data_IF_631845621960
#
_entry.id   IF_631845621960
#
_cell.length_a   1.000
_cell.length_b   1.000
_cell.length_c   1.000
_cell.angle_alpha   90.00
_cell.angle_beta   90.00
_cell.angle_gamma   90.00
#
_symmetry.space_group_name_H-M   'P 1'
#
loop_
_entity.id
_entity.type
_entity.pdbx_description
1 polymer ?
#
# COMPACT_ATOMS: atom_id res chain seq x y z
N UNK A 1 -32.89 -17.47 11.86
CA UNK A 1 -31.82 -16.93 12.02
C UNK A 1 -30.49 -18.19 10.97
N UNK A 2 -30.41 -17.84 9.90
CA UNK A 2 -29.51 -19.03 9.24
C UNK A 2 -28.23 -19.20 9.91
N UNK A 3 -27.67 -19.78 10.39
CA UNK A 3 -25.81 -19.84 10.80
C UNK A 3 -25.17 -20.02 9.42
N UNK A 4 -24.82 -18.87 9.22
CA UNK A 4 -23.66 -18.98 8.30
C UNK A 4 -22.94 -19.96 8.42
N UNK A 5 -22.66 -20.85 7.37
CA UNK A 5 -21.83 -21.60 6.95
C UNK A 5 -20.57 -21.37 6.73
N UNK A 6 -19.71 -20.88 7.61
CA UNK A 6 -18.34 -20.35 7.56
C UNK A 6 -17.41 -21.22 6.72
N UNK A 7 -16.99 -20.77 5.01
CA UNK A 7 -16.26 -21.34 4.12
C UNK A 7 -15.14 -21.62 4.17
N UNK A 8 -14.54 -22.69 4.65
CA UNK A 8 -13.37 -22.83 5.26
C UNK A 8 -12.02 -23.21 4.37
N UNK A 9 -12.37 -23.79 3.04
CA UNK A 9 -11.29 -24.08 1.91
C UNK A 9 -11.73 -23.42 0.90
N UNK A 10 -10.75 -23.04 -0.18
CA UNK A 10 -10.97 -22.32 -1.25
C UNK A 10 -11.43 -23.15 -2.49
N UNK A 11 -11.58 -24.62 -2.22
CA UNK A 11 -12.27 -25.72 -3.11
C UNK A 11 -13.76 -25.23 -3.03
N UNK A 12 -14.54 -25.13 -1.44
CA UNK A 12 -15.82 -24.74 -1.33
C UNK A 12 -16.54 -23.71 -2.21
N UNK A 13 -15.22 -22.25 -2.29
CA UNK A 13 -15.95 -21.90 -3.32
C UNK A 13 -15.90 -21.66 -4.62
N UNK A 14 -16.03 -22.91 -5.45
CA UNK A 14 -15.91 -23.14 -6.82
C UNK A 14 -14.96 -23.08 -7.15
N UNK A 15 -13.91 -23.20 -6.66
CA UNK A 15 -12.45 -22.72 -7.08
C UNK A 15 -11.74 -24.24 -7.72
N UNK A 16 -11.20 -24.09 -8.89
CA UNK A 16 -10.60 -25.68 -9.71
C UNK A 16 -9.37 -25.77 -8.56
N UNK A 17 -8.84 -27.15 -8.55
CA UNK A 17 -8.03 -27.66 -7.82
C UNK A 17 -6.67 -26.85 -7.98
N UNK A 18 -6.19 -26.61 -9.43
CA UNK A 18 -5.52 -26.05 -10.00
C UNK A 18 -5.06 -24.47 -9.04
N UNK A 19 -5.69 -23.54 -8.98
CA UNK A 19 -6.17 -22.36 -8.29
C UNK A 19 -6.01 -23.08 -6.52
N UNK A 20 -6.10 -23.79 -6.03
CA UNK A 20 -6.60 -24.22 -4.74
C UNK A 20 -5.17 -24.49 -4.22
N UNK A 21 -4.21 -25.16 -5.10
CA UNK A 21 -2.99 -25.44 -4.97
C UNK A 21 -2.05 -24.01 -5.39
N UNK A 22 -2.03 -23.33 -6.39
CA UNK A 22 -1.77 -21.93 -6.31
C UNK A 22 -2.00 -20.86 -5.16
N UNK A 23 -3.08 -20.98 -4.26
CA UNK A 23 -3.54 -20.43 -3.02
C UNK A 23 -2.54 -21.16 -2.39
N UNK A 24 -2.27 -22.66 -1.97
CA UNK A 24 -1.57 -22.93 -0.83
C UNK A 24 0.28 -22.67 -0.83
N UNK A 25 0.59 -22.77 -2.13
CA UNK A 25 1.58 -22.87 -2.66
C UNK A 25 2.29 -21.00 -2.07
N UNK A 26 1.52 -19.94 -2.16
CA UNK A 26 1.60 -18.56 -1.59
C UNK A 26 0.74 -18.40 -0.36
N UNK A 27 0.77 -19.38 0.38
CA UNK A 27 0.64 -19.86 2.19
C UNK A 27 -0.61 -19.43 2.03
N UNK A 28 -1.48 -19.05 1.46
CA UNK A 28 -3.23 -18.77 1.75
C UNK A 28 -4.16 -19.90 1.94
N UNK A 29 -4.05 -20.71 3.28
CA UNK A 29 -4.31 -21.35 3.92
C UNK A 29 -5.82 -21.51 3.87
N UNK A 30 -6.78 -20.30 4.02
CA UNK A 30 -8.47 -20.47 4.06
C UNK A 30 -8.71 -19.17 3.53
N UNK A 31 -9.61 -18.87 2.64
CA UNK A 31 -9.96 -17.84 2.31
C UNK A 31 -10.60 -16.64 3.72
N UNK A 32 -10.12 -15.56 3.20
CA UNK A 32 -10.76 -14.20 3.84
C UNK A 32 -12.47 -13.88 3.82
N UNK A 33 -12.76 -13.39 4.40
CA UNK A 33 -14.17 -12.91 4.43
C UNK A 33 -14.58 -12.30 3.09
N UNK A 34 -13.62 -11.48 2.67
CA UNK A 34 -14.39 -10.37 1.90
C UNK A 34 -13.96 -11.57 0.14
N UNK A 35 -12.99 -12.66 0.33
CA UNK A 35 -12.80 -13.74 -0.67
C UNK A 35 -14.03 -13.97 -0.72
N UNK A 36 -14.40 -15.19 0.02
CA UNK A 36 -15.37 -16.12 0.47
C UNK A 36 -16.75 -15.34 0.31
N UNK A 37 -17.14 -14.30 0.49
CA UNK A 37 -18.33 -13.51 -0.63
C UNK A 37 -17.96 -12.85 -1.71
N UNK A 38 -17.00 -12.86 -2.06
CA UNK A 38 -17.14 -12.42 -3.18
C UNK A 38 -16.52 -13.07 -4.65
N UNK A 39 -15.40 -14.48 -4.23
CA UNK A 39 -15.69 -15.42 -4.91
C UNK A 39 -16.63 -16.12 -6.11
N UNK A 40 -17.63 -16.36 -5.21
CA UNK A 40 -18.98 -16.89 -6.01
C UNK A 40 -20.07 -16.40 -6.71
N UNK A 41 -19.60 -15.46 -6.43
CA UNK A 41 -20.74 -13.97 -7.09
C UNK A 41 -19.88 -13.95 -8.84
N UNK A 42 -18.56 -13.40 -7.98
CA UNK A 42 -17.75 -13.43 -9.14
C UNK A 42 -17.29 -14.48 -10.60
N UNK A 43 -17.91 -15.50 -9.37
CA UNK A 43 -17.82 -17.03 -10.92
C UNK A 43 -19.06 -17.01 -11.58
N UNK A 44 -20.30 -16.27 -11.33
CA UNK A 44 -21.23 -16.31 -11.95
C UNK A 44 -21.50 -15.26 -12.88
N UNK A 45 -20.30 -14.55 -13.00
CA UNK A 45 -20.01 -13.88 -13.92
C UNK A 45 -20.38 -12.17 -13.32
N UNK A 46 -20.76 -11.87 -12.25
CA UNK A 46 -21.37 -10.58 -11.96
C UNK A 46 -20.80 -9.70 -11.70
N UNK A 47 -21.06 -8.30 -11.84
CA UNK A 47 -20.24 -7.60 -11.21
C UNK A 47 -19.86 -6.89 -9.99
N UNK A 48 -19.10 -6.61 -9.54
CA UNK A 48 -18.54 -6.71 -7.93
C UNK A 48 -18.48 -5.20 -7.23
N UNK A 49 -18.69 -4.67 -6.11
CA UNK A 49 -18.61 -3.78 -5.49
C UNK A 49 -18.07 -4.65 -4.12
N UNK A 50 -16.44 -4.15 -3.66
CA UNK A 50 -16.02 -4.82 -2.82
C UNK A 50 -15.69 -3.76 -1.97
N UNK A 51 -16.17 -3.49 -0.53
CA UNK A 51 -15.83 -2.48 0.24
C UNK A 51 -15.07 -3.47 1.95
N UNK A 52 -14.25 -3.77 1.78
CA UNK A 52 -12.84 -3.73 2.77
C UNK A 52 -11.66 -3.48 2.37
N UNK A 53 -11.39 -2.75 4.05
CA UNK A 53 -10.02 -2.29 4.37
C UNK A 53 -8.73 -3.06 3.80
N UNK A 54 -7.67 -2.22 3.64
CA UNK A 54 -6.40 -2.74 3.11
C UNK A 54 -5.56 -3.93 3.95
N UNK A 55 -5.13 -4.68 2.94
CA UNK A 55 -4.74 -6.21 3.90
C UNK A 55 -5.71 -7.44 4.17
N UNK A 56 -7.06 -7.23 3.70
CA UNK A 56 -8.06 -8.08 3.92
C UNK A 56 -8.26 -9.35 3.09
N UNK A 57 -7.14 -9.18 1.95
CA UNK A 57 -7.62 -9.96 0.94
C UNK A 57 -8.01 -10.01 -0.27
N UNK A 58 -8.38 -8.59 -0.82
CA UNK A 58 -9.21 -7.92 -1.74
C UNK A 58 -8.08 -8.38 -3.34
N UNK A 59 -6.91 -8.56 -3.37
CA UNK A 59 -6.03 -9.28 -4.25
C UNK A 59 -6.88 -10.46 -4.57
N UNK A 60 -6.68 -11.19 -3.77
CA UNK A 60 -6.98 -12.91 -4.09
C UNK A 60 -8.64 -12.81 -4.75
N UNK A 61 -9.46 -12.02 -3.72
CA UNK A 61 -10.96 -11.98 -4.44
C UNK A 61 -11.26 -11.51 -5.68
N UNK A 62 -10.39 -10.04 -6.77
CA UNK A 62 -10.07 -10.77 -7.81
C UNK A 62 -9.59 -11.33 -9.17
N UNK A 63 -8.63 -11.94 -8.37
CA UNK A 63 -7.86 -12.18 -9.21
C UNK A 63 -8.17 -13.94 -9.50
N UNK A 64 -8.32 -14.77 -8.61
CA UNK A 64 -8.73 -16.04 -8.67
C UNK A 64 -10.01 -15.96 -9.32
N UNK A 65 -11.13 -15.72 -9.03
CA UNK A 65 -12.16 -15.62 -10.67
C UNK A 65 -11.94 -15.26 -12.20
N UNK A 66 -10.82 -13.91 -12.20
CA UNK A 66 -10.00 -14.02 -13.56
C UNK A 66 -9.35 -15.00 -13.96
N UNK A 67 -8.51 -15.68 -13.12
CA UNK A 67 -7.42 -16.87 -13.20
C UNK A 67 -8.38 -18.02 -13.68
N UNK A 68 -9.44 -18.21 -13.03
CA UNK A 68 -10.52 -18.91 -13.36
C UNK A 68 -10.64 -19.60 -14.70
N UNK A 69 -11.51 -18.05 -15.50
CA UNK A 69 -11.83 -17.89 -16.13
C UNK A 69 -11.21 -17.72 -17.58
N UNK A 70 -9.57 -17.30 -17.21
CA UNK A 70 -8.56 -18.05 -18.08
C UNK A 70 -8.42 -19.01 -18.14
N UNK A 71 -8.27 -20.31 -17.19
CA UNK A 71 -8.15 -21.54 -17.60
C UNK A 71 -9.16 -22.35 -17.76
N UNK A 72 -10.61 -21.91 -17.69
CA UNK A 72 -11.53 -22.31 -18.78
C UNK A 72 -11.53 -22.23 -20.00
N UNK A 73 -10.89 -20.64 -20.20
CA UNK A 73 -10.75 -20.20 -22.13
C UNK A 73 -9.33 -21.44 -22.70
N UNK A 74 -8.58 -21.48 -21.63
CA UNK A 74 -7.32 -22.69 -21.76
C UNK A 74 -7.39 -24.01 -21.97
N UNK A 75 -8.84 -24.68 -21.81
CA UNK A 75 -9.59 -26.03 -22.32
C UNK A 75 -10.07 -25.83 -23.30
N UNK A 76 -10.88 -24.87 -23.50
CA UNK A 76 -11.76 -25.12 -24.62
C UNK A 76 -10.98 -24.37 -25.72
N UNK A 77 -9.92 -23.87 -25.83
CA UNK A 77 -9.39 -23.31 -26.63
C UNK A 77 -7.88 -23.07 -27.16
N UNK A 78 -7.07 -23.03 -28.07
CA UNK A 78 -5.59 -23.23 -28.05
C UNK A 78 -4.91 -22.54 -27.88
N UNK A 79 -5.63 -21.07 -27.47
CA UNK A 79 -4.87 -19.63 -27.15
C UNK A 79 -5.61 -19.24 -26.37
N UNK A 80 -4.82 -18.83 -25.35
CA UNK A 80 -5.70 -17.91 -24.02
C UNK A 80 -5.68 -16.31 -24.67
N UNK A 81 -6.75 -15.10 -24.90
CA UNK A 81 -6.91 -14.22 -25.12
C UNK A 81 -5.80 -12.83 -24.45
N UNK A 82 -5.19 -12.66 -25.08
CA UNK A 82 -4.31 -11.60 -24.67
C UNK A 82 -5.09 -10.25 -24.01
N UNK A 83 -4.69 -9.12 -23.12
CA UNK A 83 -5.15 -8.34 -22.61
C UNK A 83 -6.54 -8.46 -22.06
N UNK A 84 -7.10 -9.76 -21.31
CA UNK A 84 -7.99 -10.19 -20.91
C UNK A 84 -8.58 -9.78 -19.94
N UNK A 85 -7.70 -8.90 -18.96
CA UNK A 85 -8.00 -8.18 -17.96
C UNK A 85 -6.89 -6.91 -17.52
N UNK A 86 -7.86 -5.68 -17.15
CA UNK A 86 -6.93 -4.51 -17.10
C UNK A 86 -7.29 -4.64 -15.19
N UNK A 87 -6.29 -3.98 -14.49
CA UNK A 87 -5.99 -3.83 -13.07
C UNK A 87 -5.53 -2.45 -13.27
N UNK A 88 -6.67 -1.18 -12.58
CA UNK A 88 -6.38 0.04 -12.55
C UNK A 88 -6.02 -0.07 -10.96
N UNK A 89 -4.72 0.61 -10.28
CA UNK A 89 -4.38 0.99 -9.41
C UNK A 89 -3.65 2.45 -8.97
N UNK A 90 -3.92 3.30 -7.91
CA UNK A 90 -3.53 4.28 -7.93
C UNK A 90 -2.08 4.68 -7.59
N UNK A 91 -1.44 3.25 -7.75
CA UNK A 91 0.05 3.60 -7.02
C UNK A 91 0.43 3.16 -7.99
N UNK A 92 2.26 3.02 -8.15
CA UNK A 92 3.31 2.20 -8.90
C UNK A 92 3.90 1.14 -8.76
N UNK A 93 3.35 0.75 -6.96
CA UNK A 93 3.63 0.52 -6.25
C UNK A 93 2.43 -1.05 -5.75
N UNK A 94 1.81 -0.45 -5.89
CA UNK A 94 0.52 -1.62 -5.81
C UNK A 94 0.13 -2.09 -7.02
N UNK A 95 0.59 -1.30 -8.33
CA UNK A 95 0.69 -1.90 -9.40
C UNK A 95 1.73 -2.92 -9.48
N UNK A 96 2.45 -2.73 -9.10
CA UNK A 96 3.66 -4.17 -9.20
C UNK A 96 3.37 -4.76 -8.54
N UNK A 97 3.12 -5.01 -6.86
CA UNK A 97 2.54 -6.30 -5.92
C UNK A 97 1.27 -6.80 -6.78
N UNK A 98 -0.21 -6.16 -7.24
CA UNK A 98 -1.04 -6.47 -8.02
C UNK A 98 -0.28 -7.50 -8.98
N UNK A 99 0.79 -6.98 -9.75
CA UNK A 99 1.11 -7.58 -10.86
C UNK A 99 2.04 -9.30 -10.43
N UNK A 100 2.37 -8.96 -9.06
CA UNK A 100 3.51 -10.26 -8.94
C UNK A 100 2.50 -11.36 -7.79
N UNK A 101 1.31 -10.63 -7.36
CA UNK A 101 0.67 -11.61 -6.83
C UNK A 101 -0.78 -12.70 -8.08
N UNK A 102 -0.70 -11.97 -9.28
CA UNK A 102 -1.21 -12.84 -10.53
C UNK A 102 -0.26 -13.49 -10.70
N UNK A 103 1.04 -13.52 -11.40
CA UNK A 103 2.00 -14.38 -11.57
C UNK A 103 2.15 -15.09 -10.70
N UNK A 104 2.28 -14.81 -9.46
CA UNK A 104 2.34 -16.17 -8.36
C UNK A 104 1.08 -17.18 -8.01
N UNK A 105 0.11 -16.72 -8.27
CA UNK A 105 -1.22 -17.33 -8.70
C UNK A 105 -1.50 -18.45 -9.99
N UNK A 106 -1.05 -17.77 -11.20
CA UNK A 106 -0.96 -17.91 -12.04
C UNK A 106 0.26 -18.57 -12.90
N UNK A 107 1.12 -18.82 -12.18
CA UNK A 107 2.19 -20.00 -12.35
C UNK A 107 2.32 -21.19 -13.21
N UNK A 108 1.23 -21.72 -12.74
CA UNK A 108 0.42 -22.99 -13.31
C UNK A 108 0.21 -22.92 -14.49
N UNK A 109 -0.07 -21.90 -15.33
CA UNK A 109 -0.89 -21.62 -16.18
C UNK A 109 -0.17 -20.71 -17.37
N UNK A 110 1.42 -20.30 -17.28
CA UNK A 110 1.99 -19.14 -17.74
C UNK A 110 1.42 -18.26 -18.00
N UNK A 111 1.34 -17.80 -16.68
CA UNK A 111 0.41 -16.27 -16.82
C UNK A 111 1.41 -15.23 -16.91
N UNK A 112 1.13 -14.17 -18.02
CA UNK A 112 1.90 -13.12 -18.31
C UNK A 112 1.09 -11.78 -17.76
N UNK A 113 1.81 -11.07 -17.18
CA UNK A 113 1.37 -9.79 -16.79
C UNK A 113 2.55 -8.85 -17.41
N UNK A 114 1.62 -7.44 -17.40
CA UNK A 114 2.22 -6.21 -18.05
C UNK A 114 2.12 -4.78 -16.84
N UNK A 115 3.19 -4.60 -16.84
CA UNK A 115 2.84 -3.22 -15.39
C UNK A 115 2.71 -1.43 -16.52
N UNK A 116 2.19 -1.24 -16.56
CA UNK A 116 2.39 0.11 -16.72
C UNK A 116 1.96 1.44 -15.69
N UNK A 117 3.45 1.91 -15.30
CA UNK A 117 3.81 2.80 -14.35
C UNK A 117 4.32 4.46 -15.11
N UNK A 118 4.07 5.38 -14.35
CA UNK A 118 4.73 6.84 -14.62
C UNK A 118 6.20 6.06 -13.85
N UNK A 119 7.22 7.31 -14.55
CA UNK A 119 8.48 7.30 -14.49
C UNK A 119 9.07 5.91 -14.29
N UNK A 120 8.28 4.98 -15.15
CA UNK A 120 9.64 3.56 -15.65
C UNK A 120 9.51 4.30 -16.89
N UNK A 121 11.17 3.75 -18.00
CA UNK A 121 10.87 3.85 -19.18
C UNK A 121 9.71 3.43 -19.97
N UNK A 122 9.39 4.06 -21.17
CA UNK A 122 8.41 3.56 -21.94
C UNK A 122 8.62 2.97 -23.01
N UNK A 123 9.81 2.63 -23.82
CA UNK A 123 10.21 1.79 -24.24
C UNK A 123 10.19 0.13 -23.90
N UNK A 124 10.60 0.36 -22.48
CA UNK A 124 10.35 -0.80 -21.65
C UNK A 124 9.10 -1.33 -21.99
N UNK A 125 8.35 -0.93 -21.62
CA UNK A 125 6.86 -0.92 -20.88
C UNK A 125 6.17 -1.53 -22.67
N UNK A 126 6.55 -0.49 -23.40
CA UNK A 126 5.98 -1.52 -25.09
C UNK A 126 6.51 -2.25 -25.46
N UNK A 127 7.59 -2.79 -24.96
CA UNK A 127 8.14 -4.15 -25.34
C UNK A 127 7.22 -5.62 -24.41
N UNK A 128 6.94 -5.02 -23.58
CA UNK A 128 6.29 -6.22 -22.58
C UNK A 128 4.76 -5.73 -22.84
N UNK A 129 4.32 -5.00 -23.15
CA UNK A 129 2.97 -4.85 -24.47
C UNK A 129 3.07 -5.89 -25.53
N UNK A 130 4.04 -5.75 -25.94
CA UNK A 130 4.80 -6.53 -27.22
C UNK A 130 4.64 -8.09 -27.59
N UNK A 131 4.98 -8.54 -25.88
CA UNK A 131 4.43 -10.10 -25.46
C UNK A 131 3.23 -10.56 -25.96
N UNK A 132 2.25 -9.43 -25.71
CA UNK A 132 0.64 -9.88 -25.54
C UNK A 132 0.21 -10.46 -24.44
N UNK A 133 0.82 -9.95 -23.05
CA UNK A 133 0.15 -10.27 -21.71
C UNK A 133 -1.27 -10.56 -21.51
N UNK A 134 -1.45 -11.05 -20.75
CA UNK A 134 -3.29 -11.82 -20.26
C UNK A 134 -3.41 -10.81 -19.40
N UNK A 135 -2.56 -10.02 -18.70
CA UNK A 135 -2.82 -9.34 -17.78
C UNK A 135 -2.40 -7.93 -17.74
N UNK A 136 -3.16 -6.73 -17.91
CA UNK A 136 -2.85 -5.48 -17.59
C UNK A 136 -2.72 -5.00 -16.36
N UNK A 137 -1.90 -4.39 -15.60
CA UNK A 137 -1.91 -3.74 -14.27
C UNK A 137 -1.38 -2.51 -14.70
N UNK A 138 -2.18 -1.28 -14.21
CA UNK A 138 -1.61 0.20 -14.74
C UNK A 138 -1.74 1.25 -13.58
N UNK A 139 -1.40 2.43 -13.84
CA UNK A 139 -1.59 3.76 -13.23
C UNK A 139 -2.59 4.29 -14.40
N UNK A 140 -3.73 5.01 -14.03
CA UNK A 140 -4.27 5.46 -15.24
C UNK A 140 -3.62 6.50 -15.81
N UNK A 141 -2.85 7.57 -15.38
CA UNK A 141 -2.53 8.51 -16.74
C UNK A 141 -0.99 7.14 -17.43
N UNK A 142 -0.26 6.42 -17.31
CA UNK A 142 0.27 6.10 -17.83
C UNK A 142 -0.25 4.67 -19.09
N UNK A 143 -1.90 3.93 -18.31
CA UNK A 143 -2.65 3.70 -19.31
C UNK A 143 -2.74 4.37 -20.16
N UNK A 144 -3.21 5.03 -20.17
CA UNK A 144 -3.81 6.58 -21.27
C UNK A 144 -2.67 6.92 -22.10
N UNK A 145 -1.57 7.06 -21.68
CA UNK A 145 -0.34 7.23 -22.36
C UNK A 145 -0.02 6.60 -23.75
N UNK A 146 -0.69 5.06 -22.95
CA UNK A 146 -0.16 3.68 -23.69
C UNK A 146 -1.42 4.18 -25.23
N UNK A 147 -2.33 4.26 -24.48
CA UNK A 147 -3.47 3.83 -25.48
C UNK A 147 -3.75 4.52 -26.25
N UNK A 148 -3.50 6.12 -25.94
CA UNK A 148 -2.79 7.43 -27.17
C UNK A 148 -1.89 6.86 -28.05
N UNK A 149 -0.19 6.48 -27.46
CA UNK A 149 0.58 7.10 -28.23
C UNK A 149 1.34 5.41 -28.57
N UNK A 150 0.77 4.08 -28.39
CA UNK A 150 1.31 2.78 -28.43
C UNK A 150 0.94 2.20 -29.47
N UNK A 151 1.86 2.12 -30.58
CA UNK A 151 1.07 1.86 -32.07
C UNK A 151 0.49 0.37 -32.15
N UNK A 152 -0.66 -0.21 -32.22
CA UNK A 152 -1.04 -1.82 -32.06
C UNK A 152 -1.48 -2.00 -30.09
N UNK A 153 -1.41 -1.36 -29.55
CA UNK A 153 -1.64 -1.62 -28.35
C UNK A 153 -3.45 -1.03 -28.40
N UNK A 154 -3.99 -1.89 -27.50
CA UNK A 154 -5.74 -1.97 -27.55
C UNK A 154 -6.59 -2.63 -26.79
N UNK A 155 -7.18 -2.15 -25.85
CA UNK A 155 -8.02 -2.91 -24.57
C UNK A 155 -9.33 -3.36 -24.85
N UNK A 156 -9.89 -2.87 -26.77
CA UNK A 156 -10.96 -3.11 -27.28
C UNK A 156 -11.05 -4.91 -27.08
N UNK A 157 -10.84 -5.73 -26.64
CA UNK A 157 -11.26 -7.17 -26.56
C UNK A 157 -11.26 -7.51 -24.92
N UNK A 158 -11.12 -6.45 -23.78
CA UNK A 158 -10.89 -6.81 -22.21
C UNK A 158 -12.12 -7.08 -22.00
N UNK A 159 -12.32 -8.00 -21.28
CA UNK A 159 -13.38 -9.20 -20.27
C UNK A 159 -13.36 -8.25 -19.17
N UNK A 160 -12.28 -8.20 -18.36
CA UNK A 160 -12.00 -7.65 -16.63
C UNK A 160 -11.47 -6.78 -16.89
N UNK A 161 -12.08 -5.67 -15.66
CA UNK A 161 -11.96 -4.41 -15.43
C UNK A 161 -11.71 -4.43 -14.19
N UNK A 162 -10.31 -4.14 -13.51
CA UNK A 162 -10.70 -4.03 -12.03
C UNK A 162 -10.41 -2.55 -11.42
N UNK A 163 -11.17 -2.18 -10.51
CA UNK A 163 -10.60 -0.89 -9.67
C UNK A 163 -10.67 -1.30 -8.19
N UNK A 164 -9.12 -0.96 -8.18
CA UNK A 164 -8.50 -1.32 -6.90
C UNK A 164 -7.97 -0.12 -6.08
N UNK A 165 -8.24 0.24 -4.84
CA UNK A 165 -8.40 1.25 -3.86
C UNK A 165 -9.02 2.66 -4.65
N UNK A 166 -10.43 2.56 -5.18
CA UNK A 166 -11.00 3.22 -5.81
C UNK A 166 -11.58 4.81 -5.31
N UNK A 167 -11.26 4.84 -4.12
CA UNK A 167 -11.42 5.84 -3.91
C UNK A 167 -10.15 6.88 -4.05
N UNK A 168 -9.38 6.27 -4.40
CA UNK A 168 -7.75 7.01 -4.88
C UNK A 168 -7.70 7.71 -5.86
N UNK A 169 -8.27 6.55 -6.84
CA UNK A 169 -8.36 6.76 -8.60
C UNK A 169 -9.27 7.91 -9.21
N UNK A 170 -9.86 8.30 -7.46
CA UNK A 170 -10.59 9.72 -8.46
C UNK A 170 -10.70 10.59 -7.43
N UNK A 171 -9.16 10.42 -6.57
CA UNK A 171 -8.20 11.97 -6.67
C UNK A 171 -8.13 12.82 -7.87
N UNK A 172 -7.92 14.47 -8.02
CA UNK A 172 -7.72 15.30 -9.17
C UNK A 172 -6.66 14.83 -10.14
N UNK A 173 -5.76 14.27 -9.84
CA UNK A 173 -4.87 13.87 -10.49
C UNK A 173 -5.26 12.95 -11.51
N UNK A 174 -5.93 11.87 -11.51
CA UNK A 174 -6.27 10.78 -12.17
C UNK A 174 -8.00 10.85 -12.57
N UNK A 175 -8.35 11.29 -12.39
CA UNK A 175 -9.75 11.64 -12.23
C UNK A 175 -10.40 11.32 -14.10
N UNK A 176 -9.49 12.69 -14.65
CA UNK A 176 -9.58 12.86 -16.15
C UNK A 176 -9.13 11.02 -17.16
N UNK A 177 -7.83 10.84 -16.15
CA UNK A 177 -7.46 9.53 -17.64
C UNK A 177 -8.37 8.00 -17.36
N UNK A 178 -8.89 8.45 -16.31
CA UNK A 178 -10.06 7.23 -15.79
C UNK A 178 -11.06 7.43 -16.64
N UNK A 179 -11.73 8.58 -16.77
CA UNK A 179 -12.97 8.91 -17.90
C UNK A 179 -13.00 8.05 -19.53
N UNK A 180 -11.17 9.15 -19.65
CA UNK A 180 -10.87 8.86 -21.00
C UNK A 180 -10.92 7.33 -21.07
N UNK A 181 -9.99 6.36 -20.37
CA UNK A 181 -10.40 5.34 -20.33
C UNK A 181 -11.05 4.18 -20.29
N UNK A 182 -12.09 4.39 -19.81
CA UNK A 182 -13.60 4.33 -19.61
C UNK A 182 -14.42 4.19 -20.88
N UNK A 183 -13.85 5.32 -21.82
CA UNK A 183 -14.44 5.26 -23.34
C UNK A 183 -13.83 4.86 -24.22
N UNK A 184 -12.58 4.25 -23.91
CA UNK A 184 -12.11 3.48 -25.21
C UNK A 184 -12.46 2.30 -24.38
N UNK A 185 -12.55 1.48 -23.54
CA UNK A 185 -12.05 0.28 -23.11
C UNK A 185 -14.24 -0.48 -23.54
N UNK A 186 -14.16 -1.77 -24.04
CA UNK A 186 -15.70 -2.45 -23.90
C UNK A 186 -16.46 -2.39 -23.43
N UNK A 187 -17.81 -1.95 -23.37
CA UNK A 187 -18.92 -1.58 -22.34
C UNK A 187 -19.23 -2.53 -22.05
N UNK A 188 -19.55 -4.20 -22.84
CA UNK A 188 -19.60 -5.40 -22.48
C UNK A 188 -18.00 -6.34 -21.72
N UNK A 189 -18.46 -5.99 -21.10
CA UNK A 189 -17.09 -6.84 -19.52
C UNK A 189 -17.51 -7.07 -18.47
N UNK A 190 -17.18 -7.72 -17.56
CA UNK A 190 -16.71 -7.69 -16.07
C UNK A 190 -16.16 -6.87 -16.00
N UNK A 191 -17.05 -5.75 -14.41
CA UNK A 191 -16.33 -4.97 -13.93
C UNK A 191 -16.05 -5.30 -11.76
N UNK A 192 -15.11 -5.28 -11.51
CA UNK A 192 -14.81 -5.28 -10.04
C UNK A 192 -14.13 -3.96 -9.17
N UNK A 193 -14.99 -3.65 -8.51
CA UNK A 193 -14.54 -2.12 -8.05
C UNK A 193 -14.46 -2.25 -6.34
N UNK A 194 -13.26 -2.19 -6.06
CA UNK A 194 -12.71 -2.33 -4.87
C UNK A 194 -12.14 -0.88 -4.12
N UNK A 195 -12.95 -0.82 -3.11
CA UNK A 195 -12.82 0.56 -2.08
C UNK A 195 -12.59 0.69 -0.72
N UNK A 196 -11.66 1.34 0.21
CA UNK A 196 -11.83 1.07 1.93
C UNK A 196 -13.03 1.60 2.12
N UNK A 197 -13.56 3.19 1.07
CA UNK A 197 -14.58 4.07 1.40
C UNK A 197 -16.12 3.73 0.52
N UNK A 198 -16.97 4.47 0.61
CA UNK A 198 -18.12 4.70 0.06
C UNK A 198 -18.14 6.19 -0.30
N UNK A 199 -17.53 6.95 -0.80
CA UNK A 199 -17.59 8.59 -1.32
C UNK A 199 -18.60 8.40 -2.34
N UNK A 200 -19.00 10.20 -2.78
CA UNK A 200 -20.31 10.14 -3.33
C UNK A 200 -19.31 10.24 -4.79
N UNK A 201 -17.97 10.58 -5.15
CA UNK A 201 -17.03 9.94 -6.53
C UNK A 201 -17.41 8.66 -6.46
N UNK A 202 -16.91 7.50 -5.53
CA UNK A 202 -17.20 6.21 -5.66
C UNK A 202 -18.81 5.65 -5.70
N UNK A 203 -19.38 6.51 -5.51
CA UNK A 203 -20.91 5.71 -5.68
C UNK A 203 -21.12 6.60 -7.10
N UNK A 204 -20.79 7.81 -7.82
CA UNK A 204 -20.73 8.17 -9.03
C UNK A 204 -20.02 7.08 -10.08
N UNK A 205 -18.96 7.35 -9.92
CA UNK A 205 -18.34 5.78 -10.35
C UNK A 205 -18.88 4.42 -11.15
N UNK A 206 -19.14 3.79 -9.55
CA UNK A 206 -20.34 2.65 -9.79
C UNK A 206 -21.30 3.42 -10.76
N UNK A 207 -21.86 3.61 -10.45
CA UNK A 207 -23.36 3.74 -11.75
C UNK A 207 -22.10 4.07 -13.03
N UNK A 208 -21.32 4.49 -13.02
CA UNK A 208 -20.70 5.04 -14.79
C UNK A 208 -20.30 3.80 -15.44
N UNK A 209 -19.27 2.44 -14.60
CA UNK A 209 -18.68 1.32 -14.46
C UNK A 209 -19.47 -0.14 -14.45
N UNK A 210 -20.39 0.13 -13.52
CA UNK A 210 -20.77 -1.59 -12.87
C UNK A 210 -22.61 -1.71 -13.42
N UNK A 211 -22.72 -2.76 -13.85
CA UNK A 211 -24.10 -3.39 -14.52
C UNK A 211 -24.87 -4.06 -13.16
N UNK A 212 -25.95 -3.84 -12.51
CA UNK A 212 -26.41 -4.18 -11.24
C UNK A 212 -25.87 -5.53 -10.36
N UNK A 213 -24.23 -4.64 -9.86
CA UNK A 213 -23.42 -4.89 -8.84
C UNK A 213 -23.32 -5.81 -7.72
N UNK A 214 -23.46 -7.10 -7.23
CA UNK A 214 -22.99 -7.50 -5.71
C UNK A 214 -22.45 -6.73 -5.01
N UNK A 215 -22.92 -6.22 -3.88
CA UNK A 215 -22.38 -5.14 -2.92
C UNK A 215 -22.25 -6.27 -2.09
N UNK A 216 -20.26 -6.18 -1.35
CA UNK A 216 -20.19 -6.61 -0.37
C UNK A 216 -19.39 -6.04 0.46
N UNK A 217 -19.56 -5.57 1.88
CA UNK A 217 -19.67 -4.91 3.29
C UNK A 217 -18.57 -6.10 4.12
N UNK A 218 -17.36 -6.56 3.86
CA UNK A 218 -16.78 -7.34 4.57
C UNK A 218 -16.49 -6.40 6.32
N UNK A 219 -16.62 -5.29 6.33
CA UNK A 219 -16.45 -4.07 7.64
C UNK A 219 -18.02 -3.04 7.59
N UNK A 220 -17.64 -3.11 8.54
CA UNK A 220 -18.87 -1.63 9.31
C UNK A 220 -17.93 -0.41 8.53
N UNK A 221 -19.34 0.69 8.10
CA UNK A 221 -18.47 1.85 7.71
C UNK A 221 -17.55 2.62 8.34
N UNK A 222 -16.18 2.45 8.14
CA UNK A 222 -15.21 3.05 8.95
C UNK A 222 -15.11 1.95 10.01
N UNK A 223 -14.70 1.18 10.23
CA UNK A 223 -14.27 0.55 11.81
C UNK A 223 -12.60 -0.01 11.20
N UNK A 224 -12.30 0.35 12.89
CA UNK A 224 -10.40 -0.20 12.77
C UNK A 224 -10.68 -1.53 13.22
N UNK A 225 -10.18 -2.63 12.86
CA UNK A 225 -9.97 -3.85 13.67
C UNK A 225 -10.10 -4.36 15.26
N UNK A 226 -10.91 -5.12 15.19
CA UNK A 226 -10.83 -5.42 16.82
C UNK A 226 -9.69 -5.29 17.93
N UNK A 227 -8.67 -6.39 17.15
CA UNK A 227 -7.61 -6.62 17.23
C UNK A 227 -6.11 -5.15 17.65
N UNK A 228 -6.74 -3.66 17.09
CA UNK A 228 -5.94 -2.94 17.20
C UNK A 228 -6.30 -1.98 17.99
N UNK A 229 -5.56 -2.34 19.18
CA UNK A 229 -5.31 -1.06 20.33
C UNK A 229 -5.20 -0.14 19.64
N UNK A 230 -5.78 1.18 19.82
CA UNK A 230 -5.66 2.86 19.58
C UNK A 230 -5.43 3.34 20.44
N UNK A 231 -4.74 4.15 20.85
CA UNK A 231 -4.24 5.16 21.40
C UNK A 231 -3.65 6.89 20.76
N UNK A 232 -4.05 7.85 21.98
CA UNK A 232 -3.56 9.13 21.86
C UNK A 232 -2.37 9.52 22.41
N UNK A 233 -2.13 10.68 22.59
CA UNK A 233 -1.09 11.39 23.31
C UNK A 233 -1.18 12.67 23.16
N UNK A 234 -1.43 13.68 24.56
CA UNK A 234 -1.76 15.09 23.54
C UNK A 234 -0.09 15.78 24.18
N UNK A 235 0.54 16.30 23.69
CA UNK A 235 1.52 16.98 23.59
C UNK A 235 2.00 18.52 23.33
N UNK A 236 2.41 19.06 23.90
CA UNK A 236 3.20 20.12 23.14
C UNK A 236 3.88 19.97 22.20
N UNK A 237 3.81 20.87 20.86
CA UNK A 237 4.79 20.53 19.89
C UNK A 237 6.11 20.42 19.59
N UNK A 238 6.69 21.35 21.03
CA UNK A 238 8.43 21.04 21.21
C UNK A 238 8.56 19.99 21.87
N UNK A 239 7.57 18.92 22.83
CA UNK A 239 8.16 17.56 23.49
C UNK A 239 8.17 17.03 22.25
N UNK A 240 7.13 16.75 21.23
CA UNK A 240 6.91 15.65 20.00
C UNK A 240 7.77 14.45 19.93
N UNK A 241 9.10 15.73 19.87
CA UNK A 241 10.29 14.38 19.17
C UNK A 241 10.41 13.61 20.67
N UNK A 242 10.56 14.01 22.11
CA UNK A 242 10.79 13.46 23.00
C UNK A 242 9.87 12.36 23.34
N UNK A 243 8.49 12.35 23.18
CA UNK A 243 7.55 11.63 23.33
C UNK A 243 7.72 10.60 22.27
N UNK A 244 8.10 10.79 20.97
CA UNK A 244 8.48 10.01 19.76
C UNK A 244 9.12 8.77 20.16
N UNK A 245 10.36 9.55 20.69
CA UNK A 245 11.87 8.34 21.07
C UNK A 245 11.41 8.09 22.57
N UNK A 246 11.02 8.54 23.31
CA UNK A 246 10.11 7.46 24.65
C UNK A 246 9.27 6.06 24.20
N UNK A 247 8.42 6.35 23.21
CA UNK A 247 7.60 5.51 23.03
C UNK A 247 8.34 4.24 22.27
N UNK A 248 9.20 4.39 21.45
CA UNK A 248 9.93 3.75 20.37
C UNK A 248 11.43 3.20 21.37
N UNK A 249 11.62 3.38 22.64
CA UNK A 249 12.26 3.17 23.48
C UNK A 249 11.92 1.90 24.03
N UNK A 250 10.26 2.24 24.81
CA UNK A 250 9.87 1.25 25.45
C UNK A 250 9.92 -0.23 24.78
N UNK A 251 8.89 -0.02 23.65
CA UNK A 251 9.18 -0.78 22.13
C UNK A 251 9.99 -1.02 21.10
N UNK A 252 10.93 -1.31 21.58
CA UNK A 252 12.56 -1.26 20.95
C UNK A 252 12.75 -2.46 20.14
N UNK A 253 12.37 -3.31 20.50
CA UNK A 253 12.26 -4.69 19.57
C UNK A 253 11.46 -4.36 18.44
N UNK A 254 10.43 -3.61 18.33
CA UNK A 254 8.79 -3.84 17.72
C UNK A 254 8.87 -3.27 16.14
N UNK A 255 9.05 -3.95 15.31
CA UNK A 255 8.64 -3.61 13.87
C UNK A 255 7.91 -2.15 13.79
N UNK A 256 7.97 -0.85 13.63
CA UNK A 256 7.18 0.41 13.80
C UNK A 256 7.30 0.89 12.39
N UNK A 257 5.83 1.47 12.17
CA UNK A 257 5.61 2.56 11.34
C UNK A 257 5.59 3.69 11.84
N UNK A 258 6.11 4.71 11.38
CA UNK A 258 6.25 6.25 12.06
C UNK A 258 5.46 6.99 10.58
N UNK A 259 4.43 8.31 11.12
CA UNK A 259 3.96 8.77 9.77
C UNK A 259 3.99 10.58 10.13
N UNK A 260 4.46 11.13 8.91
CA UNK A 260 4.80 12.12 9.02
C UNK A 260 4.57 12.96 8.20
N UNK A 261 4.18 14.22 8.29
CA UNK A 261 3.12 14.88 7.27
C UNK A 261 4.28 15.30 5.82
N UNK A 262 5.52 15.65 5.94
CA UNK A 262 6.24 15.99 4.87
C UNK A 262 7.05 15.19 5.01
N UNK A 263 7.95 15.04 3.62
CA UNK A 263 9.32 14.58 3.33
C UNK A 263 10.19 14.76 3.61
N UNK A 264 10.22 16.47 4.27
CA UNK A 264 11.73 16.86 5.20
C UNK A 264 11.81 16.50 6.63
N UNK A 265 10.28 16.16 7.17
CA UNK A 265 9.91 15.47 8.23
C UNK A 265 11.08 14.32 8.16
N UNK A 266 10.54 12.91 7.36
CA UNK A 266 10.56 11.90 6.99
C UNK A 266 11.97 11.56 7.35
N UNK A 267 12.87 13.01 6.54
CA UNK A 267 14.50 12.38 6.70
C UNK A 267 14.67 13.14 8.04
N UNK A 268 14.61 14.31 8.60
CA UNK A 268 14.86 14.97 9.84
C UNK A 268 15.07 13.91 10.81
N UNK A 269 13.26 13.24 10.98
CA UNK A 269 13.18 12.13 12.19
C UNK A 269 13.99 11.13 11.98
N UNK A 270 14.30 10.40 10.66
CA UNK A 270 14.88 9.14 10.91
C UNK A 270 16.81 9.41 11.02
N UNK A 271 17.45 10.85 10.45
CA UNK A 271 18.73 11.29 10.86
C UNK A 271 18.84 11.37 12.24
N UNK A 272 17.79 11.64 13.16
CA UNK A 272 17.66 12.29 14.62
C UNK A 272 17.50 11.07 15.47
N UNK A 273 16.19 9.82 14.87
CA UNK A 273 16.69 8.84 16.17
C UNK A 273 18.08 8.02 15.38
N UNK A 274 18.68 7.64 14.08
CA UNK A 274 19.86 7.10 13.87
C UNK A 274 20.84 7.52 14.91
N UNK A 275 21.21 8.96 15.13
CA UNK A 275 21.98 9.69 16.04
C UNK A 275 21.67 9.36 17.63
N UNK A 276 20.40 8.99 18.09
CA UNK A 276 19.93 8.35 19.19
C UNK A 276 20.51 6.86 19.09
N UNK A 277 20.78 6.22 18.60
CA UNK A 277 21.30 4.65 17.98
C UNK A 277 19.85 3.95 17.80
N UNK A 278 18.95 4.46 17.30
CA UNK A 278 17.57 3.66 16.56
C UNK A 278 17.66 3.61 15.42
N UNK A 279 17.33 2.33 14.53
CA UNK A 279 17.28 1.53 13.55
C UNK A 279 16.13 2.30 12.85
N UNK A 280 16.57 4.04 12.25
CA UNK A 280 15.17 4.24 11.44
C UNK A 280 15.39 4.66 9.81
N UNK A 281 14.88 4.12 9.37
CA UNK A 281 14.84 4.47 7.79
C UNK A 281 13.93 5.04 6.91
N UNK A 282 13.89 6.24 6.49
CA UNK A 282 12.58 6.88 5.98
C UNK A 282 12.87 6.69 4.19
N UNK A 283 11.23 6.93 4.20
CA UNK A 283 10.80 6.50 3.14
C UNK A 283 9.81 8.05 2.25
N UNK A 284 10.17 8.75 1.68
CA UNK A 284 9.30 9.89 0.91
C UNK A 284 9.32 10.01 -0.60
N UNK A 285 8.27 10.72 -0.68
CA UNK A 285 8.02 10.59 -2.32
C UNK A 285 9.37 11.66 -3.58
N UNK A 286 10.12 12.08 -2.83
CA UNK A 286 11.15 12.33 -3.42
C UNK A 286 12.58 11.47 -3.55
N UNK A 287 12.51 10.36 -2.96
CA UNK A 287 13.18 8.92 -3.14
C UNK A 287 13.27 8.59 -4.67
N UNK A 288 13.74 8.42 -5.33
CA UNK A 288 13.85 7.17 -6.40
C UNK A 288 13.00 6.17 -5.89
N UNK A 289 12.28 5.37 -7.06
CA UNK A 289 11.57 3.67 -6.64
C UNK A 289 12.88 2.87 -6.21
N UNK A 290 14.04 3.25 -7.25
CA UNK A 290 15.21 1.88 -6.43
C UNK A 290 15.42 2.19 -4.98
N UNK A 291 15.70 3.76 -4.94
CA UNK A 291 15.75 3.42 -3.45
C UNK A 291 14.94 3.37 -2.43
N UNK A 292 13.52 3.63 -2.76
CA UNK A 292 12.29 3.13 -2.19
C UNK A 292 12.21 1.45 -1.62
N UNK A 293 12.52 1.25 -2.69
CA UNK A 293 12.87 -0.51 -3.08
C UNK A 293 13.64 -0.96 -2.05
N UNK A 294 15.28 -0.04 -2.32
CA UNK A 294 16.21 -0.55 -1.42
C UNK A 294 15.80 -0.46 0.55
N UNK A 295 15.21 0.43 0.56
CA UNK A 295 14.29 0.90 2.22
C UNK A 295 13.78 -0.05 2.44
N UNK A 296 13.04 -0.62 1.88
CA UNK A 296 12.12 -1.54 2.38
C UNK A 296 12.56 -2.75 2.24
N UNK A 297 13.47 -2.78 0.99
CA UNK A 297 14.09 -4.40 1.67
C UNK A 297 14.91 -4.54 2.88
N UNK A 298 15.86 -3.18 3.38
CA UNK A 298 15.96 -3.23 4.19
C UNK A 298 15.25 -3.47 5.96
N UNK A 299 13.89 -2.35 5.73
CA UNK A 299 12.86 -3.08 6.68
C UNK A 299 12.41 -4.34 6.62
N UNK A 300 12.16 -5.11 5.46
CA UNK A 300 11.52 -6.44 6.01
C UNK A 300 12.57 -7.23 6.08
N UNK A 301 13.91 -7.23 5.79
CA UNK A 301 14.98 -7.76 6.29
C UNK A 301 15.52 -7.75 7.77
N UNK A 302 14.77 -6.70 8.49
CA UNK A 302 14.95 -6.66 9.74
C UNK A 302 15.97 -5.26 9.79
N UNK A 303 16.70 -5.28 9.31
CA UNK A 303 18.35 -4.62 9.45
C UNK A 303 17.66 -3.30 9.95
N UNK A 304 16.35 -2.79 9.60
CA UNK A 304 15.85 -1.50 10.36
C UNK A 304 14.64 -2.35 10.71
N UNK A 305 14.44 -1.41 11.75
CA UNK A 305 12.58 -1.53 12.78
C UNK A 305 12.01 -0.44 12.87
N UNK A 306 12.55 0.79 12.39
CA UNK A 306 11.73 1.70 12.33
C UNK A 306 11.37 2.37 10.95
N UNK A 307 10.70 2.58 10.21
CA UNK A 307 9.90 2.70 8.97
C UNK A 307 9.41 4.43 8.82
N UNK A 308 10.10 5.40 8.71
CA UNK A 308 9.34 6.68 8.63
C UNK A 308 8.85 6.85 7.44
N UNK A 309 7.70 7.51 6.75
CA UNK A 309 6.93 7.79 5.79
C UNK A 309 6.00 8.73 5.81
N UNK A 310 5.45 9.59 4.54
CA UNK A 310 4.68 10.29 4.51
C UNK A 310 3.83 9.10 4.18
N UNK A 311 2.33 9.61 4.40
CA UNK A 311 0.87 8.39 3.57
C UNK A 311 1.30 8.42 1.96
N UNK A 312 1.77 9.05 1.11
CA UNK A 312 1.83 8.95 -0.17
C UNK A 312 3.04 7.90 -0.30
N UNK A 313 4.22 8.66 0.31
CA UNK A 313 5.67 7.09 0.00
C UNK A 313 5.24 6.03 0.72
N UNK A 314 4.48 5.33 1.21
CA UNK A 314 3.65 4.18 2.47
C UNK A 314 3.05 3.30 1.56
N UNK A 315 1.92 4.07 0.40
CA UNK A 315 0.87 3.95 -0.24
C UNK A 315 1.86 2.82 -1.54
N UNK A 316 0.98 1.55 -1.65
CA UNK A 316 1.52 0.55 -2.26
C UNK A 316 2.82 0.02 -2.53
N UNK A 317 3.61 0.36 -1.50
CA UNK A 317 3.89 -0.16 -1.30
C UNK A 317 3.87 -1.90 0.06
N UNK A 318 4.80 -2.84 -0.48
CA UNK A 318 4.57 -4.22 0.18
C UNK A 318 5.38 -4.19 1.48
N UNK A 319 4.67 -3.31 2.42
CA UNK A 319 4.93 -3.08 3.95
C UNK A 319 4.43 -4.45 4.58
N UNK A 320 5.39 -5.39 5.10
CA UNK A 320 4.77 -6.58 6.07
C UNK A 320 3.66 -6.03 6.86
N UNK A 321 3.04 -6.50 7.49
CA UNK A 321 2.10 -5.83 8.92
C UNK A 321 2.99 -5.87 10.06
N UNK A 322 3.28 -4.25 10.42
CA UNK A 322 3.75 -4.19 11.60
C UNK A 322 3.23 -4.44 13.04
N UNK A 323 4.33 -4.25 14.20
CA UNK A 323 3.91 -4.65 15.32
C UNK A 323 2.90 -3.20 15.73
N UNK A 324 3.61 -1.72 15.92
CA UNK A 324 3.84 -0.52 15.79
C UNK A 324 3.28 0.60 14.85
N UNK A 325 2.36 1.41 14.77
CA UNK A 325 2.02 2.42 13.89
C UNK A 325 2.23 3.73 14.69
N UNK A 326 2.96 4.75 14.47
CA UNK A 326 2.80 5.91 15.23
C UNK A 326 2.37 7.00 14.23
N UNK A 327 1.27 7.60 14.51
CA UNK A 327 1.25 8.96 13.90
C UNK A 327 1.64 10.16 14.58
N UNK A 328 3.35 9.94 14.27
CA UNK A 328 3.66 11.63 14.37
C UNK A 328 3.28 12.92 14.22
N UNK A 329 2.92 13.13 12.92
CA UNK A 329 1.96 13.98 12.35
C UNK A 329 0.27 13.49 12.30
N UNK A 330 -0.54 14.03 12.60
CA UNK A 330 -2.15 14.18 12.56
C UNK A 330 -2.49 14.30 11.25
N UNK A 331 -3.30 12.95 10.63
CA UNK A 331 -3.47 13.21 8.79
C UNK A 331 -4.73 14.40 8.69
N UNK A 332 -4.56 15.22 7.95
CA UNK A 332 -5.71 16.16 7.84
C UNK A 332 -6.83 15.53 6.96
N UNK A 333 -7.05 14.90 6.39
CA UNK A 333 -7.94 13.61 6.33
C UNK A 333 -8.32 12.50 7.02
N UNK A 334 -9.50 12.17 7.80
CA UNK A 334 -9.80 11.15 8.93
C UNK A 334 -9.64 9.75 8.27
N UNK A 335 -9.74 9.75 6.84
CA UNK A 335 -9.76 8.61 6.08
C UNK A 335 -8.38 8.30 6.31
N UNK A 336 -7.88 8.77 5.65
CA UNK A 336 -5.97 8.41 5.90
C UNK A 336 -5.91 7.35 7.51
N UNK A 337 -6.16 8.06 8.27
CA UNK A 337 -6.21 7.74 9.88
C UNK A 337 -6.34 6.09 9.40
N UNK A 338 -7.33 5.56 8.96
CA UNK A 338 -7.60 4.36 8.62
C UNK A 338 -6.74 3.41 8.13
N UNK A 339 -6.22 4.40 6.85
CA UNK A 339 -5.05 3.63 6.19
C UNK A 339 -3.52 3.42 6.45
N UNK A 340 -3.53 4.45 7.80
CA UNK A 340 -2.41 4.56 8.04
C UNK A 340 -2.76 3.29 9.16
N UNK A 341 -3.25 3.44 10.43
CA UNK A 341 -3.55 2.33 11.41
C UNK A 341 -3.79 1.03 11.02
N UNK A 342 -4.63 0.65 9.54
CA UNK A 342 -4.87 -0.73 9.06
C UNK A 342 -3.04 -1.02 8.85
N UNK A 343 -2.01 -0.19 9.08
CA UNK A 343 -1.07 -0.65 8.58
C UNK A 343 -0.13 -2.10 9.73
N UNK A 344 -0.95 -2.11 11.02
CA UNK A 344 -0.49 -2.98 11.69
C UNK A 344 -2.51 -4.00 12.05
N UNK A 345 -2.01 -5.07 12.94
CA UNK A 345 -2.97 -5.93 13.17
C UNK A 345 -3.80 -6.75 12.00
N UNK A 346 -2.73 -6.97 10.97
CA UNK A 346 -3.31 -7.63 9.50
C UNK A 346 -3.74 -8.97 10.42
N UNK A 347 -3.97 -9.93 8.74
CA UNK A 347 -4.15 -10.86 9.26
C UNK A 347 -4.68 -12.20 10.77
N UNK A 348 -5.42 -11.35 11.31
CA UNK A 348 -6.08 -11.85 12.91
C UNK A 348 -4.57 -11.35 14.33
N UNK A 349 -3.27 -10.59 13.72
CA UNK A 349 -2.50 -10.38 14.59
C UNK A 349 -3.17 -9.05 15.68
N UNK A 350 -3.24 -9.01 16.93
CA UNK A 350 -3.12 -7.91 17.70
C UNK A 350 -1.93 -6.77 16.51
N UNK A 351 -2.85 -5.29 17.39
CA UNK A 351 -1.22 -4.00 17.30
C UNK A 351 -1.62 -3.27 17.62
N UNK A 352 -1.01 -2.39 17.77
CA UNK A 352 -0.62 -1.12 18.34
C UNK A 352 -0.58 0.21 17.76
N UNK A 353 -1.60 1.01 17.70
CA UNK A 353 -1.95 2.17 16.92
C UNK A 353 -1.63 3.86 17.94
N UNK A 354 -0.26 4.79 18.03
CA UNK A 354 -0.53 5.87 18.67
C UNK A 354 -0.18 7.11 18.09
N UNK A 355 -1.36 8.05 18.46
CA UNK A 355 -1.59 9.30 17.99
C UNK A 355 -0.74 10.06 18.63
N UNK A 356 0.06 11.25 18.23
CA UNK A 356 1.04 12.27 18.57
C UNK A 356 -0.03 13.27 18.82
N UNK A 357 -0.48 14.02 19.17
CA UNK A 357 -1.70 15.75 19.06
C UNK A 357 -1.17 16.59 19.13
N UNK A 358 -0.85 17.13 18.84
CA UNK A 358 -0.31 18.55 19.62
C UNK A 358 -1.63 19.48 19.50
N UNK A 359 -0.91 20.86 20.04
CA UNK A 359 -2.12 22.24 20.28
C UNK A 359 -2.61 22.63 18.03
N UNK A 360 -1.82 22.21 17.62
CA UNK A 360 -2.37 22.65 16.10
C UNK A 360 -2.80 21.65 15.68
N UNK A 361 -3.18 20.32 16.00
CA UNK A 361 -3.80 19.30 14.93
C UNK A 361 -4.71 18.54 16.01
N UNK A 362 -5.14 19.08 17.05
CA UNK A 362 -6.31 18.87 17.63
C UNK A 362 -8.05 18.44 17.14
N UNK A 363 -8.13 19.63 16.21
CA UNK A 363 -9.20 19.42 15.38
C UNK A 363 -9.04 18.53 14.06
N UNK A 364 -8.19 18.09 13.56
CA UNK A 364 -7.75 17.01 12.94
C UNK A 364 -7.97 15.90 13.46
N UNK A 365 -7.59 15.35 14.56
CA UNK A 365 -7.96 14.78 15.75
C UNK A 365 -9.10 14.26 16.23
N UNK A 366 -9.90 15.37 16.63
CA UNK A 366 -11.56 15.46 16.84
C UNK A 366 -12.14 14.62 15.81
N UNK A 367 -11.65 15.17 14.10
CA UNK A 367 -12.33 14.40 12.89
C UNK A 367 -12.13 13.04 13.01
N UNK A 368 -11.22 12.56 13.22
CA UNK A 368 -10.75 10.85 13.53
C UNK A 368 -11.76 10.55 14.10
N UNK A 369 -11.86 10.85 15.67
CA UNK A 369 -12.86 10.50 16.61
C UNK A 369 -14.31 10.29 16.09
N UNK A 370 -14.46 11.37 15.70
CA UNK A 370 -16.21 11.50 14.77
C UNK A 370 -16.27 10.28 13.81
N UNK A 371 -14.89 10.31 13.30
CA UNK A 371 -14.95 8.83 11.78
C UNK A 371 -14.84 7.83 12.20
N UNK A 372 -14.35 7.50 13.28
CA UNK A 372 -14.42 5.99 13.73
C UNK A 372 -15.61 5.78 15.03
N UNK A 373 -16.14 6.88 15.75
CA UNK A 373 -17.38 6.65 16.13
C UNK A 373 -17.06 6.40 17.78
N UNK A 374 -15.91 6.92 18.34
CA UNK A 374 -15.73 6.57 19.66
C UNK A 374 -14.46 7.17 20.03
N UNK A 375 -13.94 7.55 21.29
CA UNK A 375 -13.15 8.45 21.51
C UNK A 375 -11.83 7.16 22.32
N UNK A 376 -10.88 7.59 21.95
CA UNK A 376 -9.15 6.67 22.27
C UNK A 376 -9.29 7.14 23.11
N UNK A 377 -8.76 5.74 24.43
CA UNK A 377 -7.95 6.16 25.10
C UNK A 377 -6.63 6.79 25.25
N UNK A 378 -6.10 7.34 26.26
CA UNK A 378 -4.31 7.74 26.44
C UNK A 378 -3.86 7.37 26.35
N UNK A 379 -2.46 7.20 26.12
CA UNK A 379 -1.42 6.63 25.92
C UNK A 379 -0.60 6.64 27.05
N UNK A 380 -0.19 6.31 28.58
CA UNK A 380 0.04 6.47 29.63
C UNK A 380 1.83 7.08 29.10
N UNK A 381 2.10 7.83 29.32
CA UNK A 381 3.34 8.31 29.48
C UNK A 381 3.64 9.63 30.60
N UNK A 382 4.39 9.58 31.84
CA UNK A 382 5.19 10.19 32.98
C UNK A 382 5.36 11.54 32.30
N UNK A 383 5.37 12.75 31.99
CA UNK A 383 5.75 13.90 31.33
C UNK A 383 7.65 14.21 31.99
N UNK A 384 7.54 13.41 33.27
CA UNK A 384 8.97 13.87 33.98
C UNK A 384 10.19 12.81 33.68
N UNK A 385 9.39 11.85 33.17
CA UNK A 385 10.09 10.47 32.68
C UNK A 385 10.44 10.92 31.42
N UNK A 386 9.42 11.47 29.93
CA UNK A 386 9.87 11.82 28.62
C UNK A 386 10.91 13.02 28.86
N UNK A 387 10.70 14.02 29.76
CA UNK A 387 11.76 14.63 29.50
C UNK A 387 12.65 15.07 30.21
N UNK A 388 13.26 13.39 30.53
CA UNK A 388 14.85 13.41 30.78
C UNK A 388 15.50 12.95 29.57
N UNK A 389 14.70 12.66 28.19
CA UNK A 389 15.07 12.41 27.08
C UNK A 389 15.77 13.67 26.69
N UNK A 390 14.96 15.23 27.12
CA UNK A 390 14.76 16.00 26.49
C UNK A 390 16.08 16.65 26.05
N UNK A 391 16.93 17.15 26.59
CA UNK A 391 18.99 17.43 26.05
C UNK A 391 19.22 16.59 25.58
N UNK A 392 19.34 15.32 25.54
CA UNK A 392 19.96 14.62 24.14
C UNK A 392 18.81 14.26 23.19
N UNK A 393 17.87 14.29 22.86
CA UNK A 393 16.75 14.56 21.94
C UNK A 393 17.19 16.11 21.08
N UNK A 394 17.14 17.05 21.54
CA UNK A 394 17.66 18.67 21.33
C UNK A 394 18.77 18.39 20.79
N UNK A 395 19.36 17.89 21.17
CA UNK A 395 20.91 17.67 20.41
C UNK A 395 21.08 17.19 19.55
N UNK A 396 20.29 15.68 19.22
CA UNK A 396 20.57 15.06 18.50
C UNK A 396 19.93 15.35 17.04
N UNK A 397 18.81 16.27 17.17
CA UNK A 397 17.76 16.84 16.31
C UNK A 397 18.70 18.05 15.59
N UNK A 398 19.63 18.63 16.81
CA UNK A 398 20.32 19.84 15.90
C UNK A 398 21.41 19.78 15.46
N UNK A 399 22.37 18.48 15.52
CA UNK A 399 23.04 17.97 14.67
C UNK A 399 22.80 17.70 13.22
N UNK A 400 21.22 16.62 13.49
CA UNK A 400 20.75 16.27 12.22
C UNK A 400 20.44 17.09 11.11
N UNK A 401 19.82 18.57 11.35
CA UNK A 401 19.92 19.49 11.22
C UNK A 401 20.53 20.12 10.36
N UNK A 402 22.29 20.68 10.97
CA UNK A 402 22.91 20.82 10.71
C UNK A 402 23.89 19.76 9.42
N UNK A 403 23.41 18.53 9.62
CA UNK A 403 23.92 17.41 8.08
C UNK A 403 23.20 17.44 7.36
N UNK A 404 22.31 18.05 7.29
CA UNK A 404 20.92 18.18 6.13
C UNK A 404 20.94 19.14 5.67
N UNK A 405 21.85 20.14 6.30
CA UNK A 405 22.30 21.50 5.61
C UNK A 405 23.75 21.70 4.83
N UNK A 406 24.12 20.84 5.56
CA UNK A 406 25.61 20.81 5.07
C UNK A 406 25.87 20.06 3.53
N UNK A 407 24.89 18.91 3.57
CA UNK A 407 24.50 18.26 2.68
C UNK A 407 23.91 19.40 1.21
N UNK A 408 22.89 19.79 1.89
CA UNK A 408 21.78 20.86 0.89
C UNK A 408 23.01 21.35 -0.07
N UNK A 409 23.92 22.17 1.01
CA UNK A 409 24.94 23.46 0.39
C UNK A 409 25.75 22.75 -0.76
N UNK A 410 26.67 21.58 -0.40
CA UNK A 410 27.42 20.66 -0.88
C UNK A 410 26.49 19.86 -2.21
N UNK A 411 25.45 20.22 -2.92
CA UNK A 411 24.39 19.65 -3.66
C UNK A 411 24.34 20.74 -4.59
N UNK A 412 24.09 21.87 -3.79
CA UNK A 412 24.33 23.37 -4.61
C UNK A 412 25.49 23.88 -5.54
N UNK A 413 26.82 23.47 -5.09
CA UNK A 413 28.19 23.00 -5.07
C UNK A 413 28.45 22.31 -6.34
N UNK A 414 28.16 21.08 -6.83
CA UNK A 414 28.24 20.26 -7.51
C UNK A 414 27.35 19.75 -8.53
N UNK A 415 26.44 20.49 -8.48
CA UNK A 415 25.10 20.37 -10.06
C UNK A 415 25.40 18.99 -10.30
N UNK A 416 25.13 17.93 -10.15
CA UNK A 416 24.94 16.63 -10.40
C UNK A 416 23.96 15.81 -9.10
N UNK A 417 23.53 14.68 -9.62
CA UNK A 417 22.28 14.37 -8.83
C UNK A 417 22.53 13.61 -8.01
N UNK A 418 21.42 13.15 -7.30
CA UNK A 418 21.17 12.39 -5.91
C UNK A 418 21.74 10.88 -5.80
N UNK A 419 22.78 10.57 -5.49
CA UNK A 419 23.39 9.62 -5.21
C UNK A 419 24.06 9.35 -4.33
N UNK A 420 24.19 8.55 -3.24
CA UNK A 420 24.73 7.86 -1.98
C UNK A 420 24.59 8.97 -0.46
N UNK A 421 23.61 8.05 0.06
CA UNK A 421 23.91 8.54 1.74
C UNK A 421 23.56 7.52 2.52
N UNK A 422 22.31 6.81 2.27
CA UNK A 422 21.97 5.64 2.75
C UNK A 422 23.07 4.30 3.36
N UNK A 423 24.06 4.02 2.30
CA UNK A 423 25.08 2.94 2.50
C UNK A 423 26.14 3.21 3.10
N UNK A 424 26.84 4.01 3.96
CA UNK A 424 28.02 3.99 4.43
C UNK A 424 27.65 4.56 6.02
N UNK A 425 26.72 5.00 6.38
CA UNK A 425 25.95 4.70 7.92
C UNK A 425 25.60 3.76 8.59
N UNK A 426 25.97 2.21 8.08
CA UNK A 426 25.64 1.11 8.91
C UNK A 426 26.60 -0.01 9.11
N UNK A 427 27.91 1.02 9.02
CA UNK A 427 29.39 0.05 9.44
C UNK A 427 29.65 -0.67 8.63
N UNK A 428 28.82 -1.07 7.26
CA UNK A 428 29.54 -2.32 6.28
C UNK A 428 31.11 -2.27 6.08
N UNK A 429 31.73 -2.56 6.73
CA UNK A 429 33.69 -2.16 5.98
C UNK A 429 33.76 -2.97 4.60
N UNK A 430 33.60 -1.94 3.73
CA UNK A 430 33.93 -3.07 2.19
C UNK A 430 34.99 -3.14 1.62
N UNK A 431 36.19 -3.05 3.07
CA UNK A 431 37.80 -3.65 3.05
C UNK A 431 37.71 -5.12 3.86
N UNK A 432 37.29 -6.19 2.71
CA UNK A 432 37.62 -7.51 3.11
C UNK A 432 37.47 -8.15 2.30
N UNK A 433 37.33 -8.46 0.91
CA UNK A 433 37.08 -8.68 -0.63
C UNK A 433 38.34 -8.42 -1.80
N UNK A 434 39.59 -8.39 -1.39
CA UNK A 434 40.36 -7.87 -2.16
C UNK A 434 41.62 -8.61 -1.17
N UNK A 435 42.06 -9.65 -1.91
CA UNK A 435 43.36 -10.53 -1.14
C UNK A 435 42.84 -11.66 -0.25
N UNK A 436 42.47 -12.55 -0.88
CA UNK A 436 43.39 -14.12 -0.51
C UNK A 436 43.30 -14.46 -1.73
N UNK A 437 44.48 -14.91 -2.17
CA UNK A 437 45.25 -15.94 -3.59
C UNK A 437 44.11 -17.14 -3.86
#
# INVERSE_FOLDING_TARGET
MAEEKEVKTFKELGLRDELVEACENVGWKTPSKIQAEAIPHALEGKDLIGLAQTGSGKTGAFALPILQALLEIAENQRTVPAFFACVLSPTRELAIQISEQFEALGSGISLRCAVLVGGVDMMQQTLALGKRPHIVVATPGRLMDHLTNTKGFSLGTLKYLVLDEADRLLNDDFEKSLDEILNVIPRMRQTYLFSATMTKKVKKLQRACLKNPVKIEAASKYSTVDTLKQQYRFVPAKYKDCYLVYILTEVSASSTMVFTRTCDATRLLALMLRNLGQRAIPISGHMSQSKRLGALNKFKAGECNILICTDVASRGLDIPSVDMVINYDIPTNSKDYIHRVGRTARAGRTGVAISLVNQYELEWYLQIEKLIGKKLPEFPAEEEEVLLLLERVTEAKRISQMTIKDSGNKRRRKGGDEDDDIGRQFGINKKKLSKRK
#
